data_IF_971644718504
#
_entry.id   IF_971644718504
#
_cell.length_a   1.000
_cell.length_b   1.000
_cell.length_c   1.000
_cell.angle_alpha   90.00
_cell.angle_beta   90.00
_cell.angle_gamma   90.00
#
_symmetry.space_group_name_H-M   'P 1'
#
loop_
_entity.id
_entity.type
_entity.pdbx_description
1 polymer ?
#
# COMPACT_ATOMS: atom_id res chain seq x y z
N UNK A 1 8.51 -34.01 5.97
CA UNK A 1 9.58 -33.90 6.02
C UNK A 1 9.59 -32.89 4.73
N UNK A 2 8.33 -32.73 3.85
CA UNK A 2 7.79 -31.33 2.94
C UNK A 2 7.49 -30.66 3.63
N UNK A 3 6.66 -30.52 4.91
CA UNK A 3 6.80 -28.95 5.97
C UNK A 3 8.22 -28.11 6.03
N UNK A 4 8.90 -29.08 6.91
CA UNK A 4 10.27 -29.11 7.25
C UNK A 4 10.58 -28.42 6.36
N UNK A 5 10.94 -28.93 4.77
CA UNK A 5 11.84 -28.24 3.70
C UNK A 5 11.26 -27.39 3.25
N UNK A 6 9.90 -26.91 3.18
CA UNK A 6 9.69 -25.86 2.42
C UNK A 6 9.77 -24.58 3.27
N UNK A 7 9.51 -24.56 5.01
CA UNK A 7 9.78 -23.61 5.55
C UNK A 7 11.56 -23.07 6.14
N UNK A 8 12.15 -23.68 6.20
CA UNK A 8 13.55 -24.04 5.90
C UNK A 8 14.18 -23.22 4.61
N UNK A 9 13.87 -23.74 3.16
CA UNK A 9 13.50 -23.30 2.51
C UNK A 9 13.27 -21.62 2.21
N UNK A 10 12.38 -21.18 2.63
CA UNK A 10 11.56 -19.95 2.56
C UNK A 10 11.89 -19.07 3.36
N UNK A 11 12.58 -19.15 5.07
CA UNK A 11 13.50 -18.73 5.51
C UNK A 11 14.95 -18.41 5.10
N UNK A 12 15.36 -19.26 4.68
CA UNK A 12 17.07 -19.24 4.09
C UNK A 12 16.91 -18.11 2.88
N UNK A 13 15.96 -18.21 2.64
CA UNK A 13 15.71 -17.29 0.83
C UNK A 13 15.48 -15.82 1.26
N UNK A 14 14.62 -15.61 2.41
CA UNK A 14 14.68 -14.38 2.95
C UNK A 14 15.91 -13.70 3.51
N UNK A 15 16.88 -15.08 4.48
CA UNK A 15 17.85 -14.15 5.08
C UNK A 15 18.82 -13.84 4.31
N UNK A 16 18.76 -14.61 2.76
CA UNK A 16 19.84 -14.07 1.92
C UNK A 16 19.52 -12.84 1.24
N UNK A 17 18.43 -12.07 1.24
CA UNK A 17 17.88 -10.82 1.06
C UNK A 17 17.04 -11.50 -0.26
N UNK A 18 16.09 -12.27 -0.86
CA UNK A 18 15.25 -12.76 -1.84
C UNK A 18 13.77 -11.87 -1.38
N UNK A 19 13.80 -11.24 -1.85
CA UNK A 19 12.16 -10.30 -2.11
C UNK A 19 11.17 -11.39 -1.40
N UNK A 20 10.57 -11.27 -0.48
CA UNK A 20 9.52 -12.52 -0.18
C UNK A 20 8.72 -12.71 -0.72
N UNK A 21 8.31 -12.36 -1.89
CA UNK A 21 6.72 -12.71 -2.64
C UNK A 21 8.11 -13.52 -3.70
N UNK A 22 9.41 -13.03 -4.04
CA UNK A 22 9.49 -14.67 -4.70
C UNK A 22 10.28 -15.65 -4.23
N UNK A 23 10.71 -15.49 -2.35
CA UNK A 23 10.98 -16.68 -1.58
C UNK A 23 9.72 -17.52 -1.46
N UNK A 24 8.60 -17.41 -1.37
CA UNK A 24 7.37 -17.70 -1.35
C UNK A 24 6.96 -18.13 -2.88
N UNK A 25 7.21 -17.83 -3.92
CA UNK A 25 6.93 -18.76 -4.62
C UNK A 25 8.19 -20.03 -5.07
N UNK A 26 9.62 -19.24 -4.69
CA UNK A 26 10.63 -20.44 -5.11
C UNK A 26 10.30 -21.45 -3.88
N UNK A 27 10.15 -21.11 -2.75
CA UNK A 27 10.05 -22.10 -1.53
C UNK A 27 8.98 -23.01 -2.08
N UNK A 28 7.70 -22.71 -2.09
CA UNK A 28 6.05 -23.40 -3.00
C UNK A 28 6.57 -24.02 -3.93
N UNK A 29 7.35 -23.53 -5.05
CA UNK A 29 7.51 -24.34 -6.39
C UNK A 29 8.60 -25.74 -6.35
N UNK A 30 9.35 -25.07 -5.48
CA UNK A 30 10.82 -26.57 -5.71
C UNK A 30 10.01 -27.51 -4.71
N UNK A 31 9.01 -26.88 -3.43
CA UNK A 31 8.91 -28.35 -2.45
C UNK A 31 7.72 -28.97 -3.36
N UNK A 32 7.42 -28.14 -3.95
CA UNK A 32 6.19 -29.25 -5.00
C UNK A 32 6.99 -30.46 -5.96
N UNK A 33 7.87 -29.40 -6.82
CA UNK A 33 8.40 -30.27 -7.72
C UNK A 33 9.39 -31.88 -6.98
N UNK A 34 9.58 -31.34 -5.74
CA UNK A 34 10.56 -32.91 -4.95
C UNK A 34 9.49 -33.79 -4.50
N UNK A 35 8.52 -33.06 -3.56
CA UNK A 35 7.83 -33.93 -2.67
C UNK A 35 6.76 -33.90 -2.93
N UNK A 36 5.80 -33.40 -3.79
CA UNK A 36 4.43 -33.34 -4.40
C UNK A 36 4.67 -34.79 -5.56
N UNK A 37 3.48 -35.67 -5.71
CA UNK A 37 3.46 -36.90 -6.67
C UNK A 37 2.36 -36.18 -7.68
N UNK A 38 1.89 -34.82 -7.57
CA UNK A 38 1.84 -34.01 -8.47
C UNK A 38 2.84 -33.44 -9.63
N UNK A 39 2.45 -33.77 -10.85
CA UNK A 39 2.85 -33.43 -12.13
C UNK A 39 3.14 -31.63 -11.99
N UNK A 40 4.33 -31.25 -12.77
CA UNK A 40 4.99 -29.92 -13.21
C UNK A 40 3.93 -29.52 -13.59
N UNK A 41 3.10 -29.99 -14.61
CA UNK A 41 1.57 -29.32 -14.96
C UNK A 41 0.96 -28.50 -14.26
N UNK A 42 0.40 -29.14 -12.55
CA UNK A 42 -0.66 -28.82 -11.76
C UNK A 42 0.38 -27.54 -10.71
N UNK A 43 1.55 -27.28 -11.54
CA UNK A 43 2.07 -26.32 -11.00
C UNK A 43 1.89 -25.19 -11.83
N UNK A 44 2.02 -25.80 -12.78
CA UNK A 44 1.82 -24.10 -13.92
C UNK A 44 -0.17 -23.77 -13.97
N UNK A 45 -0.70 -24.93 -14.26
CA UNK A 45 -1.77 -24.39 -13.82
C UNK A 45 -2.13 -23.57 -12.49
N UNK A 46 -1.43 -23.59 -11.72
CA UNK A 46 -2.08 -22.84 -10.37
C UNK A 46 -0.96 -21.87 -10.47
N UNK A 47 -0.28 -21.64 -10.86
CA UNK A 47 0.40 -19.68 -11.80
C UNK A 47 -0.45 -19.64 -12.37
N UNK A 48 -1.28 -20.15 -13.51
CA UNK A 48 -2.06 -19.26 -14.33
C UNK A 48 -3.17 -19.16 -13.75
N UNK A 49 -3.95 -19.83 -13.05
CA UNK A 49 -5.24 -19.43 -12.44
C UNK A 49 -4.74 -18.70 -11.42
N UNK A 50 -3.90 -17.77 -10.73
CA UNK A 50 -3.51 -17.03 -9.98
C UNK A 50 -3.57 -15.88 -10.45
N UNK A 51 -2.87 -16.11 -12.22
CA UNK A 51 -2.79 -14.90 -13.06
C UNK A 51 -4.01 -14.18 -13.57
N UNK A 52 -5.26 -15.16 -13.46
CA UNK A 52 -6.70 -14.53 -14.08
C UNK A 52 -7.63 -14.53 -12.82
N UNK A 53 -6.67 -14.03 -11.68
CA UNK A 53 -7.83 -13.92 -10.26
C UNK A 53 -8.13 -12.43 -10.98
N UNK A 54 -9.69 -12.20 -10.84
CA UNK A 54 -10.47 -10.75 -11.45
C UNK A 54 -9.90 -10.11 -10.30
N UNK A 55 -10.21 -10.14 -9.18
CA UNK A 55 -9.62 -9.63 -8.05
C UNK A 55 -8.43 -8.65 -8.10
N UNK A 56 -7.28 -8.93 -8.58
CA UNK A 56 -6.07 -8.24 -8.95
C UNK A 56 -6.57 -7.11 -10.16
N UNK A 57 -7.12 -7.34 -10.87
CA UNK A 57 -7.85 -6.26 -11.49
C UNK A 57 -7.58 -4.73 -10.68
N UNK A 58 -7.77 -5.00 -9.54
CA UNK A 58 -8.99 -3.76 -8.54
C UNK A 58 -7.17 -2.76 -8.51
N UNK A 59 -5.88 -3.73 -8.59
CA UNK A 59 -4.63 -3.27 -8.43
C UNK A 59 -4.20 -2.17 -9.08
N UNK A 60 -4.81 -2.30 -10.56
CA UNK A 60 -3.77 -0.92 -11.44
C UNK A 60 -5.10 -0.02 -11.71
N UNK A 61 -6.41 -0.79 -11.56
CA UNK A 61 -7.26 0.15 -11.30
C UNK A 61 -7.31 1.17 -10.00
N UNK A 62 -6.99 0.90 -9.11
CA UNK A 62 -6.49 1.96 -7.81
C UNK A 62 -5.48 2.99 -8.42
N UNK A 63 -4.15 2.03 -8.44
CA UNK A 63 -3.36 2.53 -9.02
C UNK A 63 -3.95 3.74 -9.95
N UNK A 64 -4.60 3.53 -10.98
CA UNK A 64 -5.14 4.93 -12.00
C UNK A 64 -5.88 5.94 -11.43
N UNK A 65 -6.41 5.61 -10.72
CA UNK A 65 -7.91 6.24 -10.07
C UNK A 65 -6.40 7.40 -8.99
N UNK A 66 -5.48 6.88 -8.14
CA UNK A 66 -4.89 7.36 -7.32
C UNK A 66 -3.73 8.75 -8.42
N UNK A 67 -3.69 8.07 -9.68
CA UNK A 67 -2.96 8.72 -10.64
C UNK A 67 -3.57 9.77 -10.81
N UNK A 68 -4.89 9.80 -11.60
CA UNK A 68 -5.91 10.68 -11.57
C UNK A 68 -6.26 11.71 -10.59
N UNK A 69 -6.78 11.19 -9.11
CA UNK A 69 -6.74 12.27 -8.37
C UNK A 69 -5.67 13.27 -7.70
N UNK A 70 -4.27 12.71 -8.19
CA UNK A 70 -2.78 13.22 -7.75
C UNK A 70 -3.11 14.26 -8.90
N UNK A 71 -3.12 13.85 -10.11
CA UNK A 71 -2.99 14.97 -11.30
C UNK A 71 -4.40 16.19 -12.09
N UNK A 72 -5.40 15.91 -11.06
CA UNK A 72 -6.73 16.28 -10.98
C UNK A 72 -7.07 17.16 -10.31
N UNK A 73 -5.95 17.69 -9.22
CA UNK A 73 -6.11 18.52 -8.36
C UNK A 73 -7.20 17.80 -6.96
N UNK A 74 -7.14 16.50 -7.07
CA UNK A 74 -8.43 15.94 -5.82
C UNK A 74 -7.51 15.87 -4.92
N UNK A 75 -6.38 16.05 -4.50
CA UNK A 75 -5.90 16.15 -3.13
C UNK A 75 -5.75 17.10 -2.74
N UNK A 76 -5.31 18.15 -3.24
CA UNK A 76 -5.65 19.65 -3.15
C UNK A 76 -6.73 20.29 -2.49
N UNK A 77 -8.05 19.73 -3.10
CA UNK A 77 -9.39 20.04 -2.22
C UNK A 77 -9.68 19.13 -0.99
N UNK A 78 -9.27 18.02 -1.07
CA UNK A 78 -9.24 17.17 -0.10
C UNK A 78 -8.35 17.52 1.46
N UNK A 79 -7.62 18.30 1.17
CA UNK A 79 -6.67 19.24 1.80
C UNK A 79 -7.82 20.28 2.44
N UNK A 80 -8.08 21.43 1.78
CA UNK A 80 -8.95 22.48 1.37
C UNK A 80 -9.99 22.28 2.44
N UNK A 81 -10.56 21.05 2.18
CA UNK A 81 -11.60 20.22 3.20
C UNK A 81 -11.36 20.06 4.10
N UNK A 82 -10.58 19.41 4.46
CA UNK A 82 -10.07 18.86 5.84
C UNK A 82 -9.48 20.19 6.74
N UNK A 83 -8.96 20.95 6.16
CA UNK A 83 -8.34 21.93 6.79
C UNK A 83 -9.78 22.96 7.00
N UNK A 84 -10.85 22.93 6.30
CA UNK A 84 -12.15 23.98 6.52
C UNK A 84 -12.70 23.04 7.31
N UNK A 85 -12.82 21.87 8.01
CA UNK A 85 -13.21 20.60 9.16
C UNK A 85 -12.75 21.17 9.99
N UNK A 86 -11.33 21.44 10.12
CA UNK A 86 -10.88 20.83 11.99
C UNK A 86 -9.25 22.00 11.74
N UNK A 87 -9.44 22.98 11.06
CA UNK A 87 -8.07 23.23 10.93
C UNK A 87 -7.99 24.87 11.73
N UNK A 88 -9.28 24.87 12.49
CA UNK A 88 -10.05 25.92 13.31
C UNK A 88 -9.07 25.15 14.94
N UNK A 89 -8.69 24.37 15.11
CA UNK A 89 -8.07 23.81 16.03
C UNK A 89 -6.78 23.83 16.64
N UNK A 90 -6.47 24.19 17.37
CA UNK A 90 -5.21 24.16 17.78
C UNK A 90 -4.38 23.18 17.10
N UNK A 91 -3.07 23.42 16.51
CA UNK A 91 -2.62 22.62 15.89
C UNK A 91 -3.85 21.96 14.28
N UNK A 92 -4.51 22.05 13.90
CA UNK A 92 -5.19 21.98 12.96
C UNK A 92 -4.79 21.69 11.22
N UNK A 93 -3.75 22.19 11.56
CA UNK A 93 -2.93 22.05 10.00
C UNK A 93 -2.39 20.31 9.92
N UNK A 94 -2.05 19.89 11.15
CA UNK A 94 -1.37 18.24 11.51
C UNK A 94 -2.63 17.72 11.51
N UNK A 95 -3.35 17.86 11.80
CA UNK A 95 -4.91 16.95 12.24
C UNK A 95 -5.84 17.60 10.81
N UNK A 96 -5.89 18.25 9.97
CA UNK A 96 -6.03 18.31 8.49
C UNK A 96 -5.27 17.30 7.77
N UNK A 97 -4.30 17.20 7.97
CA UNK A 97 -3.12 16.63 7.17
C UNK A 97 -3.78 14.93 7.59
N UNK A 98 -4.19 14.74 8.62
CA UNK A 98 -4.06 13.54 9.04
C UNK A 98 -5.48 12.88 8.50
N UNK A 99 -6.79 13.94 8.64
CA UNK A 99 -7.62 13.67 8.27
C UNK A 99 -7.61 13.81 6.24
N UNK A 100 -7.12 14.70 5.81
CA UNK A 100 -6.91 14.72 4.31
C UNK A 100 -6.04 13.31 3.98
N UNK A 101 -5.34 12.40 4.41
CA UNK A 101 -5.15 10.76 4.03
C UNK A 101 -5.38 10.44 4.43
N UNK A 102 -6.74 10.17 5.39
CA UNK A 102 -7.24 9.18 5.60
C UNK A 102 -8.62 9.13 4.42
N UNK A 103 -9.26 10.71 3.99
CA UNK A 103 -9.74 10.62 3.21
C UNK A 103 -9.16 10.27 1.47
N UNK A 104 -8.22 10.68 1.12
CA UNK A 104 -7.85 10.18 0.17
C UNK A 104 -7.59 8.88 0.24
N UNK A 105 -6.88 8.47 1.39
CA UNK A 105 -6.52 6.62 1.31
C UNK A 105 -7.63 5.88 1.30
N UNK A 106 -8.74 6.23 1.54
CA UNK A 106 -10.43 5.21 1.38
C UNK A 106 -10.50 5.73 -0.57
N UNK A 107 -9.96 6.76 -0.85
CA UNK A 107 -10.48 6.96 -2.64
C UNK A 107 -9.49 5.84 -3.22
N UNK A 108 -7.75 6.13 -2.95
CA UNK A 108 -6.71 5.59 -3.69
C UNK A 108 -6.68 4.29 -3.07
N UNK A 109 -7.34 3.72 -2.04
CA UNK A 109 -6.36 2.21 -1.34
C UNK A 109 -4.92 1.99 -1.16
N UNK A 110 -4.11 3.00 -1.03
CA UNK A 110 -2.88 2.79 -1.76
C UNK A 110 -2.34 3.92 -0.47
N UNK A 111 -1.16 3.34 0.29
CA UNK A 111 -0.76 4.20 1.26
C UNK A 111 0.87 4.90 0.57
N UNK A 112 1.47 4.38 -0.66
CA UNK A 112 2.41 5.17 -1.17
C UNK A 112 1.89 6.17 -1.58
N UNK A 113 0.63 6.27 -2.81
CA UNK A 113 0.43 7.18 -3.17
C UNK A 113 -0.68 8.43 -2.81
N UNK A 114 -1.00 8.03 -1.05
CA UNK A 114 -1.39 8.83 -0.38
C UNK A 114 -0.49 9.54 0.24
N UNK A 115 1.07 9.61 0.61
CA UNK A 115 2.08 9.65 0.75
C UNK A 115 2.67 11.25 -0.38
N UNK A 116 2.44 10.07 -0.97
CA UNK A 116 3.11 10.99 -2.50
C UNK A 116 2.17 12.31 -3.03
N UNK A 117 1.26 12.31 -3.04
CA UNK A 117 -0.17 13.10 -3.69
C UNK A 117 -0.49 14.19 -2.10
N UNK A 118 -0.92 13.70 -1.03
CA UNK A 118 -1.19 14.30 0.08
C UNK A 118 0.04 15.20 0.87
N UNK A 119 1.30 14.23 0.70
CA UNK A 119 2.62 14.95 1.48
C UNK A 119 2.73 15.62 0.65
N UNK A 120 3.21 15.78 -0.59
CA UNK A 120 3.80 16.86 -1.44
C UNK A 120 3.15 18.32 -1.04
N UNK A 121 2.02 18.01 -0.96
CA UNK A 121 0.76 19.76 -0.42
C UNK A 121 0.92 20.10 1.17
N UNK A 122 0.45 19.18 1.89
CA UNK A 122 0.02 19.03 2.99
C UNK A 122 1.68 19.12 3.69
N UNK A 123 2.76 18.78 3.53
CA UNK A 123 3.94 19.06 4.67
C UNK A 123 4.41 20.78 4.05
N UNK A 124 4.35 20.80 2.69
CA UNK A 124 5.11 22.34 2.63
C UNK A 124 3.74 23.85 2.79
N UNK A 125 2.66 23.06 3.28
CA UNK A 125 1.66 24.13 4.21
C UNK A 125 1.94 23.91 5.38
N UNK A 126 2.37 22.79 6.35
CA UNK A 126 2.69 22.94 7.76
C UNK A 126 3.94 23.67 7.64
N UNK A 127 4.91 23.77 6.62
CA UNK A 127 6.43 24.45 6.87
C UNK A 127 6.18 25.39 6.55
N UNK A 128 5.42 25.91 5.95
CA UNK A 128 5.18 27.22 5.09
C UNK A 128 4.56 28.24 6.53
N UNK A 129 3.37 27.23 7.52
CA UNK A 129 3.02 27.30 9.05
C UNK A 129 3.76 27.45 10.07
N UNK A 130 5.03 27.32 9.76
CA UNK A 130 6.40 27.22 11.16
C UNK A 130 6.12 25.77 11.88
N UNK A 131 5.81 24.62 10.93
CA UNK A 131 5.79 23.39 11.84
C UNK A 131 7.69 22.79 11.50
N UNK A 132 7.97 22.29 11.81
CA UNK A 132 9.17 21.10 11.49
C UNK A 132 9.29 21.09 10.22
N UNK A 133 9.48 20.70 9.30
CA UNK A 133 9.55 19.71 8.25
C UNK A 133 9.75 18.17 8.38
N UNK A 134 10.32 17.75 9.50
CA UNK A 134 10.50 16.44 10.35
C UNK A 134 9.13 15.86 11.11
N UNK A 135 8.19 16.67 11.68
CA UNK A 135 7.20 16.79 12.11
C UNK A 135 6.06 16.55 10.99
N UNK A 136 6.27 17.54 9.87
CA UNK A 136 5.45 17.09 9.00
C UNK A 136 5.35 15.87 7.92
N UNK A 137 6.51 15.49 7.94
CA UNK A 137 6.99 14.25 7.16
C UNK A 137 6.32 12.67 8.46
N UNK A 138 6.44 13.68 9.65
CA UNK A 138 6.41 11.82 10.12
C UNK A 138 4.93 12.07 10.57
N UNK A 139 4.15 12.93 10.27
CA UNK A 139 2.58 13.13 10.65
C UNK A 139 2.11 12.42 8.94
N UNK A 140 2.38 12.83 8.06
CA UNK A 140 2.30 11.85 6.90
C UNK A 140 2.35 10.98 6.56
N UNK A 141 3.94 10.23 6.91
CA UNK A 141 4.05 9.27 6.49
C UNK A 141 3.25 7.97 7.44
N UNK A 142 2.95 8.21 8.96
CA UNK A 142 1.84 7.52 9.61
C UNK A 142 0.48 8.07 9.58
N UNK A 143 -0.01 8.95 8.88
CA UNK A 143 -1.21 9.11 8.08
C UNK A 143 -1.82 8.50 6.96
N UNK A 144 -0.30 8.33 6.23
CA UNK A 144 -0.83 7.58 4.66
C UNK A 144 -0.88 6.38 4.87
N UNK A 145 -0.09 5.75 6.19
CA UNK A 145 -0.76 4.01 6.53
C UNK A 145 -2.04 3.26 6.48
N UNK A 146 -2.77 4.69 7.14
CA UNK A 146 -4.30 4.18 6.96
C UNK A 146 -4.60 3.76 5.69
N UNK A 147 -4.38 3.86 4.53
CA UNK A 147 -5.01 3.54 3.07
C UNK A 147 -5.30 2.26 3.06
N UNK A 148 -4.43 1.19 4.22
CA UNK A 148 -4.33 -0.30 3.94
C UNK A 148 -5.44 -0.67 4.87
N UNK A 149 -5.90 0.40 5.70
CA UNK A 149 -7.40 -0.04 6.48
C UNK A 149 -8.24 0.44 6.43
N UNK A 150 -8.27 1.96 5.79
CA UNK A 150 -9.68 2.31 5.68
C UNK A 150 -10.53 1.71 4.19
N UNK A 151 -11.67 1.33 4.12
CA UNK A 151 -12.45 0.68 2.73
C UNK A 151 -12.42 2.03 2.09
N UNK A 152 -12.57 1.77 0.52
CA UNK A 152 -12.05 0.64 -0.13
C UNK A 152 -10.43 0.36 -0.27
N UNK A 153 -9.97 -0.44 -0.09
CA UNK A 153 -8.19 -0.51 0.00
C UNK A 153 -8.14 -1.53 -0.85
N UNK A 154 -7.12 -2.05 -1.77
CA UNK A 154 -6.76 -2.53 -1.89
C UNK A 154 -6.16 -3.59 -1.84
N UNK A 155 -5.44 -3.96 -0.61
CA UNK A 155 -5.56 -4.92 0.31
C UNK A 155 -6.86 -5.82 1.28
N UNK A 156 -7.88 -5.16 0.89
CA UNK A 156 -9.01 -5.65 1.60
C UNK A 156 -9.88 -6.20 0.56
N UNK A 157 -9.56 -5.65 -0.68
CA UNK A 157 -9.99 -6.08 -2.17
C UNK A 157 -9.33 -7.46 -2.15
N UNK A 158 -8.23 -7.65 -2.57
CA UNK A 158 -6.95 -8.64 -3.03
C UNK A 158 -6.86 -9.32 -1.30
#
# INVERSE_FOLDING_TARGET
MTVLFLFLLLFLLMFIGVPIAASLGLAGSITIMLFSPDSVRSLAIKLFETSEHYTLLAIPFFLLSGAFMTTGGVAKRLIDFANACVGHIRGGLAIGAVLACMLFAALSGSSPATVAAVGSIAIAGMVRSGYPQAFGAGIVCNAGTLGILIPPSIVMVV
#
